data_IF_782984646584
#
_entry.id   IF_782984646584
#
_cell.length_a   1.000
_cell.length_b   1.000
_cell.length_c   1.000
_cell.angle_alpha   90.00
_cell.angle_beta   90.00
_cell.angle_gamma   90.00
#
_symmetry.space_group_name_H-M   'P 1'
#
loop_
_entity.id
_entity.type
_entity.pdbx_description
1 polymer ?
#
# COMPACT_ATOMS: atom_id res chain seq x y z
N UNK A 1 -11.45 7.55 57.58
CA UNK A 1 -11.55 6.23 58.17
C UNK A 1 -11.05 5.49 56.99
N UNK A 2 -9.85 4.94 57.25
CA UNK A 2 -8.81 4.31 56.85
C UNK A 2 -8.82 2.97 56.52
N UNK A 3 -8.33 2.48 54.89
CA UNK A 3 -8.75 0.98 54.52
C UNK A 3 -8.09 -0.08 55.37
N UNK A 4 -7.47 -0.19 56.41
CA UNK A 4 -6.57 -0.89 56.80
C UNK A 4 -7.90 -1.14 58.27
N UNK A 5 -8.31 -0.20 58.67
CA UNK A 5 -9.60 -0.39 59.85
C UNK A 5 -10.56 -1.15 59.16
N UNK A 6 -10.98 -0.90 58.05
CA UNK A 6 -12.23 -1.18 56.85
C UNK A 6 -11.89 -2.52 57.03
N UNK A 7 -10.80 -2.90 56.45
CA UNK A 7 -10.26 -4.68 56.57
C UNK A 7 -10.71 -5.52 57.55
N UNK A 8 -9.94 -4.69 59.13
CA UNK A 8 -10.24 -5.12 59.87
C UNK A 8 -11.62 -5.53 60.47
N UNK A 9 -12.29 -4.48 60.54
CA UNK A 9 -13.86 -4.42 60.91
C UNK A 9 -13.98 -5.70 59.49
N UNK A 10 -14.18 -5.72 58.21
CA UNK A 10 -14.84 -6.75 57.45
C UNK A 10 -14.57 -8.32 57.57
N UNK A 11 -13.01 -7.94 58.36
CA UNK A 11 -12.65 -9.72 58.39
C UNK A 11 -13.00 -10.09 59.69
N UNK A 12 -12.90 -9.24 60.72
CA UNK A 12 -13.81 -9.78 62.17
C UNK A 12 -15.07 -10.20 62.25
N UNK A 13 -16.02 -9.43 61.43
CA UNK A 13 -17.24 -9.79 60.97
C UNK A 13 -17.45 -10.97 60.45
N UNK A 14 -16.46 -11.39 59.75
CA UNK A 14 -16.72 -12.82 58.83
C UNK A 14 -16.11 -13.60 59.51
N UNK A 15 -15.48 -13.52 60.52
CA UNK A 15 -14.73 -14.47 61.44
C UNK A 15 -15.82 -14.85 62.27
N UNK A 16 -16.79 -14.09 62.63
CA UNK A 16 -17.63 -14.01 64.07
C UNK A 16 -19.04 -14.35 63.22
N UNK A 17 -19.06 -14.27 61.75
CA UNK A 17 -20.11 -14.86 61.03
C UNK A 17 -19.89 -16.29 60.71
N UNK A 18 -18.55 -16.96 60.57
CA UNK A 18 -17.96 -18.04 60.28
C UNK A 18 -18.02 -18.94 61.50
N UNK A 19 -17.79 -18.31 62.70
CA UNK A 19 -17.78 -18.87 63.98
C UNK A 19 -19.36 -19.28 64.41
N UNK A 20 -20.42 -18.98 63.86
CA UNK A 20 -21.51 -19.17 63.99
C UNK A 20 -22.27 -20.05 63.30
N UNK A 21 -21.32 -20.71 62.16
CA UNK A 21 -22.14 -21.60 61.62
C UNK A 21 -21.42 -22.92 62.27
N UNK A 22 -22.48 -23.53 62.73
CA UNK A 22 -21.75 -25.42 63.09
C UNK A 22 -21.87 -26.30 61.86
N UNK A 23 -21.09 -26.48 61.50
CA UNK A 23 -20.59 -27.51 60.39
C UNK A 23 -21.81 -28.74 60.38
N UNK A 24 -22.12 -29.30 62.06
CA UNK A 24 -22.82 -30.30 62.07
C UNK A 24 -24.22 -30.22 61.79
N UNK A 25 -24.93 -28.53 61.51
CA UNK A 25 -25.80 -28.52 61.13
C UNK A 25 -26.13 -28.68 60.06
N UNK A 26 -24.91 -28.00 59.15
CA UNK A 26 -25.21 -28.01 57.96
C UNK A 26 -25.21 -29.78 57.17
N UNK A 27 -24.63 -29.86 57.71
CA UNK A 27 -23.92 -31.52 56.72
C UNK A 27 -25.18 -32.11 56.14
N UNK A 28 -26.33 -31.49 56.41
CA UNK A 28 -27.67 -32.22 55.81
C UNK A 28 -28.42 -31.18 54.45
N UNK A 29 -27.52 -30.01 53.86
CA UNK A 29 -27.45 -29.71 52.41
C UNK A 29 -26.59 -30.56 51.63
N UNK A 30 -26.58 -31.02 51.17
CA UNK A 30 -25.62 -31.60 49.93
C UNK A 30 -26.42 -31.05 48.96
N UNK A 31 -25.93 -29.92 48.68
CA UNK A 31 -26.25 -29.00 47.42
C UNK A 31 -25.57 -30.11 46.24
N UNK A 32 -26.89 -30.64 45.36
CA UNK A 32 -26.42 -31.34 44.27
C UNK A 32 -25.90 -30.10 43.29
N UNK A 33 -24.66 -29.73 43.06
CA UNK A 33 -24.46 -28.84 41.98
C UNK A 33 -24.58 -28.95 40.63
N UNK A 34 -24.94 -28.27 39.66
CA UNK A 34 -25.46 -28.80 38.58
C UNK A 34 -23.83 -29.21 37.57
N UNK A 35 -23.72 -29.78 36.62
CA UNK A 35 -22.41 -29.92 36.21
C UNK A 35 -22.08 -28.83 35.57
N UNK A 36 -22.54 -28.21 34.97
CA UNK A 36 -22.33 -26.73 34.39
C UNK A 36 -21.28 -25.89 35.46
N UNK A 37 -22.12 -25.58 36.89
CA UNK A 37 -21.32 -24.97 37.92
C UNK A 37 -20.03 -25.57 38.43
N UNK A 38 -20.64 -27.19 38.83
CA UNK A 38 -19.09 -28.05 39.16
C UNK A 38 -18.18 -27.25 38.02
N UNK A 39 -18.21 -27.64 36.57
CA UNK A 39 -17.22 -26.90 35.78
C UNK A 39 -16.49 -25.98 35.91
N UNK A 40 -17.75 -25.02 35.96
CA UNK A 40 -16.96 -23.54 36.69
C UNK A 40 -16.20 -23.37 37.85
N UNK A 41 -16.51 -23.84 38.82
CA UNK A 41 -15.77 -23.59 40.52
C UNK A 41 -14.66 -24.68 40.21
N UNK A 42 -14.50 -25.94 39.37
CA UNK A 42 -13.21 -26.04 39.10
C UNK A 42 -11.84 -25.75 38.26
N UNK A 43 -12.73 -25.22 37.12
CA UNK A 43 -11.91 -23.99 36.76
C UNK A 43 -11.17 -22.73 36.97
N UNK A 44 -12.01 -22.16 37.78
CA UNK A 44 -12.21 -20.68 38.58
C UNK A 44 -10.62 -21.51 39.74
N UNK A 45 -10.85 -22.25 40.22
CA UNK A 45 -10.01 -22.91 41.45
C UNK A 45 -8.40 -23.33 40.74
N UNK A 46 -9.37 -23.97 39.95
CA UNK A 46 -7.27 -24.30 38.90
C UNK A 46 -6.98 -23.31 38.24
N UNK A 47 -7.06 -21.99 37.95
CA UNK A 47 -6.70 -21.03 37.77
C UNK A 47 -6.35 -20.13 38.37
N UNK A 48 -6.56 -20.12 39.80
CA UNK A 48 -6.34 -19.52 41.32
C UNK A 48 -4.77 -19.99 41.46
N UNK A 49 -4.79 -21.73 41.54
CA UNK A 49 -3.84 -22.78 41.56
C UNK A 49 -3.00 -22.04 41.08
N UNK A 50 -2.83 -22.34 40.17
CA UNK A 50 -1.32 -22.17 39.06
C UNK A 50 -1.29 -20.78 38.83
N UNK A 51 -2.43 -19.57 38.86
CA UNK A 51 -1.84 -18.21 38.43
C UNK A 51 -1.54 -17.16 39.29
N UNK A 52 -2.71 -17.92 40.66
CA UNK A 52 -2.95 -17.16 41.75
C UNK A 52 -2.99 -15.33 41.56
N UNK A 53 -2.61 -14.61 41.82
CA UNK A 53 -2.43 -13.24 42.24
C UNK A 53 -1.86 -12.61 40.69
N UNK A 54 -1.27 -13.28 39.59
CA UNK A 54 -0.87 -12.89 38.19
C UNK A 54 -1.30 -13.44 37.19
N UNK A 55 -2.85 -13.54 37.53
CA UNK A 55 -3.75 -13.77 36.05
C UNK A 55 -3.70 -13.00 34.71
N UNK A 56 -2.76 -12.11 35.00
CA UNK A 56 -2.46 -11.44 33.42
C UNK A 56 -1.39 -11.86 33.14
N UNK A 57 0.03 -12.59 33.58
CA UNK A 57 1.17 -13.54 33.32
C UNK A 57 0.84 -14.70 32.56
N UNK A 58 -0.35 -14.73 32.89
CA UNK A 58 -1.04 -16.47 32.53
C UNK A 58 -2.01 -16.05 30.97
N UNK A 59 -2.51 -15.15 30.93
CA UNK A 59 -3.36 -14.44 29.86
C UNK A 59 -1.62 -14.52 28.78
N UNK A 60 -0.99 -13.45 29.05
CA UNK A 60 0.25 -13.42 28.25
C UNK A 60 1.08 -14.67 27.94
N UNK A 61 0.84 -15.52 28.54
CA UNK A 61 2.04 -16.99 28.14
C UNK A 61 1.18 -17.77 27.15
N UNK A 62 -0.65 -17.72 27.38
CA UNK A 62 -1.08 -18.10 26.48
C UNK A 62 -0.90 -17.40 25.12
N UNK A 63 -1.66 -16.25 24.98
CA UNK A 63 -1.19 -15.19 23.60
C UNK A 63 0.45 -15.95 23.16
N UNK A 64 1.24 -15.64 23.93
CA UNK A 64 2.61 -16.30 23.28
C UNK A 64 2.71 -17.71 22.65
N UNK A 65 1.85 -18.65 23.92
CA UNK A 65 1.65 -20.24 22.69
C UNK A 65 0.90 -19.83 21.70
N UNK A 66 -0.27 -19.40 21.17
CA UNK A 66 -0.47 -19.23 20.39
C UNK A 66 -0.33 -18.57 19.23
N UNK A 67 0.59 -17.71 19.49
CA UNK A 67 1.54 -16.58 18.59
C UNK A 67 2.58 -17.71 18.16
N UNK A 68 3.08 -18.33 19.04
CA UNK A 68 4.60 -19.26 18.34
C UNK A 68 4.05 -20.49 17.51
N UNK A 69 2.32 -21.07 18.12
CA UNK A 69 1.38 -21.61 17.16
C UNK A 69 1.43 -21.33 15.67
N UNK A 70 1.04 -19.79 15.63
CA UNK A 70 1.26 -19.50 14.52
C UNK A 70 1.98 -19.38 13.64
N UNK A 71 3.43 -18.83 13.80
CA UNK A 71 4.66 -18.73 13.14
C UNK A 71 4.80 -19.86 13.22
N UNK A 72 4.75 -21.17 13.73
CA UNK A 72 5.27 -22.48 13.66
C UNK A 72 4.15 -23.35 12.58
N UNK A 73 3.28 -22.69 12.35
CA UNK A 73 2.52 -23.49 11.01
C UNK A 73 2.43 -22.66 9.91
N UNK A 74 3.09 -21.80 9.93
CA UNK A 74 3.45 -20.93 8.76
C UNK A 74 4.81 -21.32 8.31
N UNK A 75 5.72 -21.75 9.18
CA UNK A 75 7.30 -22.28 8.86
C UNK A 75 6.85 -23.57 8.29
N UNK A 76 5.93 -24.67 9.17
CA UNK A 76 5.22 -25.86 8.33
C UNK A 76 4.85 -25.71 7.00
N UNK A 77 3.78 -24.82 6.93
CA UNK A 77 3.60 -24.26 5.58
C UNK A 77 4.47 -23.76 4.77
N UNK A 78 5.44 -23.17 5.05
CA UNK A 78 6.75 -22.68 4.40
C UNK A 78 7.38 -24.73 3.45
N UNK A 79 7.39 -25.21 4.67
CA UNK A 79 8.36 -26.49 4.36
C UNK A 79 7.99 -27.28 3.37
N UNK A 80 6.39 -27.25 3.57
CA UNK A 80 5.14 -28.36 3.40
C UNK A 80 4.97 -27.89 1.67
N UNK A 81 4.98 -26.49 1.65
CA UNK A 81 4.62 -25.95 0.59
C UNK A 81 5.82 -25.76 -0.72
N UNK A 82 7.26 -25.92 -0.19
CA UNK A 82 8.04 -26.32 -1.22
C UNK A 82 8.10 -27.67 -1.75
N UNK A 83 7.77 -28.37 -0.31
CA UNK A 83 7.83 -29.68 -1.29
C UNK A 83 7.05 -30.47 -2.01
N UNK A 84 5.41 -29.66 -2.03
CA UNK A 84 4.26 -30.56 -2.40
C UNK A 84 4.65 -29.78 -3.69
N UNK A 85 4.32 -28.39 -3.79
CA UNK A 85 3.96 -27.61 -4.88
C UNK A 85 5.35 -27.22 -5.85
N UNK A 86 6.48 -27.64 -5.20
CA UNK A 86 7.81 -27.47 -6.50
C UNK A 86 7.74 -26.11 -6.83
N UNK A 87 7.03 -25.03 -6.34
CA UNK A 87 7.03 -23.73 -6.98
C UNK A 87 6.91 -22.63 -5.37
N UNK A 88 8.37 -22.25 -5.54
CA UNK A 88 8.50 -21.25 -3.78
C UNK A 88 8.08 -19.77 -4.21
N UNK A 89 6.81 -20.05 -3.28
CA UNK A 89 5.26 -18.68 -3.07
C UNK A 89 6.16 -17.14 -2.42
N UNK A 90 7.38 -17.59 -1.85
CA UNK A 90 8.09 -15.91 -1.73
C UNK A 90 8.79 -15.60 -2.69
N UNK A 91 9.04 -16.57 -3.95
CA UNK A 91 9.71 -16.82 -4.80
C UNK A 91 9.12 -15.73 -5.85
N UNK A 92 7.74 -15.92 -5.93
CA UNK A 92 6.21 -15.74 -6.85
C UNK A 92 5.95 -14.52 -6.08
N UNK A 93 5.45 -13.79 -4.83
CA UNK A 93 5.70 -12.68 -4.03
C UNK A 93 6.64 -11.77 -4.39
N UNK A 94 8.03 -12.12 -4.08
CA UNK A 94 8.74 -11.28 -4.96
C UNK A 94 9.03 -10.87 -6.08
N UNK A 95 8.73 -11.88 -7.01
CA UNK A 95 8.65 -11.88 -8.70
C UNK A 95 7.30 -10.97 -8.83
N UNK A 96 6.67 -10.38 -8.25
CA UNK A 96 5.00 -9.91 -8.58
C UNK A 96 5.82 -8.66 -8.15
N UNK A 97 6.55 -8.52 -6.46
CA UNK A 97 7.55 -6.77 -6.28
C UNK A 97 8.33 -6.74 -7.28
N UNK A 98 9.15 -7.48 -7.72
CA UNK A 98 10.18 -6.99 -8.43
C UNK A 98 9.92 -6.92 -10.25
N UNK A 99 9.30 -7.31 -10.41
CA UNK A 99 8.25 -6.53 -11.76
C UNK A 99 7.72 -5.50 -11.99
N UNK A 100 7.16 -4.86 -10.89
CA UNK A 100 6.61 -3.43 -11.13
C UNK A 100 7.80 -2.86 -10.38
N UNK A 101 8.33 -2.04 -11.27
CA UNK A 101 9.21 -1.64 -10.62
C UNK A 101 8.56 0.04 -10.94
N UNK A 102 8.14 1.08 -9.86
CA UNK A 102 7.44 1.90 -9.77
C UNK A 102 7.95 3.03 -9.48
N UNK A 103 8.18 4.35 -9.98
CA UNK A 103 9.34 4.91 -9.67
C UNK A 103 7.88 6.35 -9.33
N UNK A 104 8.39 7.66 -8.23
CA UNK A 104 7.46 8.46 -7.65
C UNK A 104 8.15 9.16 -8.18
N UNK A 105 7.91 10.56 -8.46
CA UNK A 105 8.07 11.56 -8.89
C UNK A 105 7.54 12.81 -7.93
N UNK A 106 7.71 13.57 -6.78
CA UNK A 106 7.04 14.30 -6.33
C UNK A 106 7.67 15.71 -6.15
N UNK A 107 6.86 16.68 -6.92
CA UNK A 107 7.30 17.96 -7.24
C UNK A 107 7.07 19.08 -6.36
N UNK A 108 7.88 19.85 -5.96
CA UNK A 108 8.01 21.21 -5.27
C UNK A 108 8.31 22.26 -6.00
N UNK A 109 7.19 23.24 -5.78
CA UNK A 109 7.42 24.35 -6.52
C UNK A 109 8.90 25.43 -6.33
N UNK A 110 9.51 25.51 -6.89
CA UNK A 110 10.83 26.10 -6.44
C UNK A 110 10.25 27.68 -7.27
N UNK A 111 10.95 28.54 -6.63
CA UNK A 111 11.19 29.84 -7.05
C UNK A 111 11.77 30.60 -8.70
N UNK A 112 11.06 30.92 -9.31
CA UNK A 112 11.45 30.73 -10.45
C UNK A 112 12.45 31.39 -10.53
N UNK A 113 13.88 31.13 -11.29
CA UNK A 113 14.65 31.93 -11.66
C UNK A 113 14.72 32.40 -13.30
N UNK A 114 14.36 33.89 -12.98
CA UNK A 114 14.44 34.22 -14.25
C UNK A 114 15.91 33.88 -14.96
N UNK A 115 16.50 33.39 -16.00
CA UNK A 115 17.13 33.39 -17.01
C UNK A 115 17.24 32.56 -17.95
N UNK A 116 16.19 33.23 -19.21
CA UNK A 116 16.26 33.03 -20.52
C UNK A 116 14.54 32.93 -20.78
N UNK A 117 14.04 33.67 -21.75
CA UNK A 117 12.47 33.25 -22.01
C UNK A 117 12.46 31.75 -22.64
N UNK A 118 11.99 31.06 -21.00
CA UNK A 118 11.85 29.55 -21.71
C UNK A 118 10.32 29.61 -22.70
N UNK A 119 10.33 28.57 -23.56
CA UNK A 119 9.20 28.96 -24.66
C UNK A 119 8.41 28.16 -24.17
N UNK A 120 7.00 28.83 -23.95
CA UNK A 120 5.79 28.63 -23.15
C UNK A 120 4.88 27.42 -24.40
N UNK A 121 4.24 26.60 -24.09
CA UNK A 121 3.34 26.24 -24.90
C UNK A 121 2.10 26.82 -25.29
N UNK A 122 2.18 26.93 -26.48
CA UNK A 122 1.46 27.29 -27.51
C UNK A 122 0.22 26.82 -27.50
N UNK A 123 -0.30 25.55 -27.76
CA UNK A 123 -1.38 24.53 -27.92
C UNK A 123 -1.59 23.66 -27.22
N UNK A 124 -2.40 23.18 -26.52
CA UNK A 124 -3.14 22.30 -25.67
C UNK A 124 -2.59 21.18 -25.77
N UNK A 125 -2.94 20.78 -27.19
CA UNK A 125 -2.46 19.58 -27.69
C UNK A 125 -1.36 19.60 -29.08
N UNK A 126 -0.84 18.80 -29.33
CA UNK A 126 0.03 18.48 -30.02
C UNK A 126 -0.48 18.28 -31.56
N UNK A 127 0.06 19.45 -32.43
CA UNK A 127 -0.35 19.82 -33.56
C UNK A 127 0.36 19.14 -34.75
N UNK A 128 1.14 18.44 -34.55
CA UNK A 128 1.89 17.30 -35.72
C UNK A 128 1.53 15.77 -34.83
N UNK A 129 0.48 15.11 -35.34
CA UNK A 129 0.27 13.34 -35.10
C UNK A 129 0.88 12.85 -36.43
N UNK A 130 1.80 11.33 -35.65
CA UNK A 130 2.45 10.65 -37.22
C UNK A 130 1.28 10.24 -37.97
N UNK A 131 1.29 10.02 -38.84
CA UNK A 131 0.62 9.36 -40.15
C UNK A 131 -0.21 7.64 -39.60
N UNK A 132 -1.26 7.74 -40.23
CA UNK A 132 -2.02 7.10 -39.61
C UNK A 132 -2.72 6.50 -38.49
N UNK A 133 -2.45 7.21 -37.34
CA UNK A 133 -3.46 7.44 -35.84
C UNK A 133 -3.87 8.07 -36.33
N UNK A 134 -5.55 7.92 -35.96
CA UNK A 134 -6.80 8.33 -35.74
C UNK A 134 -6.94 8.60 -34.54
N UNK A 135 -7.63 9.99 -34.23
CA UNK A 135 -8.08 10.57 -32.89
C UNK A 135 -9.48 9.37 -32.33
N UNK A 136 -9.34 9.15 -30.76
CA UNK A 136 -10.12 8.26 -30.11
C UNK A 136 -10.63 9.06 -28.96
N UNK A 137 -10.03 9.64 -28.24
CA UNK A 137 -10.24 10.47 -27.14
C UNK A 137 -9.55 11.55 -26.90
N UNK A 138 -10.68 12.63 -26.70
CA UNK A 138 -10.51 14.13 -26.01
C UNK A 138 -11.09 14.49 -24.97
N UNK A 139 -10.40 14.01 -24.01
CA UNK A 139 -10.09 14.41 -22.56
C UNK A 139 -9.72 15.47 -21.99
N UNK A 140 -9.96 17.04 -21.78
CA UNK A 140 -9.84 18.30 -21.80
C UNK A 140 -10.70 18.55 -19.88
N UNK A 141 -10.03 18.85 -19.21
CA UNK A 141 -10.41 19.39 -17.93
C UNK A 141 -9.04 19.86 -17.41
N UNK A 142 -9.84 20.96 -16.43
CA UNK A 142 -9.04 21.67 -15.67
C UNK A 142 -7.78 21.08 -14.63
N UNK A 143 -7.93 19.92 -14.53
CA UNK A 143 -6.65 19.04 -13.79
C UNK A 143 -5.51 18.58 -14.82
N UNK A 144 -6.01 18.53 -16.20
CA UNK A 144 -4.95 18.34 -17.42
C UNK A 144 -5.44 17.66 -18.85
N UNK A 145 -4.58 17.29 -19.63
CA UNK A 145 -5.45 17.24 -20.81
C UNK A 145 -4.82 15.58 -21.47
N UNK A 146 -5.77 15.04 -21.62
CA UNK A 146 -5.36 13.67 -22.21
C UNK A 146 -6.07 13.37 -23.41
N UNK A 147 -5.39 12.46 -24.40
CA UNK A 147 -5.68 12.57 -26.04
C UNK A 147 -5.09 10.92 -26.21
N UNK A 148 -5.82 10.23 -27.07
CA UNK A 148 -6.08 9.43 -27.48
C UNK A 148 -5.72 9.46 -29.02
N UNK A 149 -5.39 8.51 -30.06
CA UNK A 149 -5.35 8.06 -31.03
C UNK A 149 -4.58 6.45 -31.23
N UNK A 150 -5.55 6.07 -32.21
CA UNK A 150 -5.14 4.61 -32.68
C UNK A 150 -5.48 4.27 -33.96
N UNK A 151 -4.08 3.21 -34.27
CA UNK A 151 -4.02 3.16 -35.71
C UNK A 151 -3.78 0.83 -35.61
N UNK A 152 -4.61 0.38 -36.45
CA UNK A 152 -4.86 -0.92 -36.35
C UNK A 152 -5.19 -1.50 -35.31
N UNK A 153 -6.46 -1.18 -34.70
CA UNK A 153 -6.93 -1.83 -33.49
C UNK A 153 -6.04 -1.68 -32.18
N UNK A 154 -4.60 -2.28 -31.85
CA UNK A 154 -3.65 -2.39 -30.95
C UNK A 154 -2.75 -1.25 -31.14
N UNK A 155 -2.70 -0.59 -31.83
CA UNK A 155 -1.19 0.24 -31.69
C UNK A 155 -1.77 1.87 -30.79
N UNK A 156 -1.49 2.02 -30.74
CA UNK A 156 -1.98 3.36 -29.76
C UNK A 156 -0.87 4.72 -29.88
N UNK A 157 -0.98 5.46 -29.23
CA UNK A 157 -0.43 6.91 -29.28
C UNK A 157 -1.70 7.57 -28.09
N UNK A 158 -0.88 8.26 -27.07
CA UNK A 158 -1.31 8.87 -26.09
C UNK A 158 -0.74 9.90 -25.86
N UNK A 159 -1.34 11.34 -25.49
CA UNK A 159 -0.55 12.53 -25.04
C UNK A 159 -1.35 12.95 -23.72
N UNK A 160 -0.55 13.19 -22.83
CA UNK A 160 -0.44 13.66 -21.11
C UNK A 160 -0.63 15.21 -20.55
N UNK A 161 -1.01 15.52 -20.01
CA UNK A 161 -0.32 16.89 -19.49
C UNK A 161 -0.92 17.25 -18.20
N UNK A 162 -0.74 17.46 -17.61
CA UNK A 162 -1.18 17.83 -16.05
C UNK A 162 -0.08 19.09 -15.43
N UNK A 163 -1.11 19.75 -14.85
CA UNK A 163 -0.24 21.04 -14.32
C UNK A 163 0.83 20.75 -13.26
N UNK A 164 1.89 21.64 -13.03
CA UNK A 164 2.78 21.31 -12.36
C UNK A 164 2.70 21.95 -10.52
N UNK A 165 2.11 21.34 -9.95
CA UNK A 165 1.52 21.90 -8.58
C UNK A 165 2.54 21.72 -7.11
N UNK A 166 2.31 22.45 -6.56
CA UNK A 166 3.26 21.92 -5.12
C UNK A 166 2.72 20.92 -4.56
N UNK A 167 3.54 19.64 -4.24
CA UNK A 167 2.91 18.23 -3.80
C UNK A 167 2.67 17.38 -4.52
N UNK A 168 2.66 17.91 -6.27
CA UNK A 168 2.20 16.86 -7.15
C UNK A 168 3.31 15.77 -7.13
N UNK A 169 2.49 14.58 -7.18
CA UNK A 169 3.08 13.07 -7.08
C UNK A 169 2.82 12.40 -8.56
N UNK A 170 3.67 12.60 -9.30
CA UNK A 170 3.68 11.22 -10.35
C UNK A 170 4.17 9.72 -10.77
N UNK A 171 3.47 8.99 -10.74
CA UNK A 171 3.84 7.58 -10.82
C UNK A 171 4.06 7.38 -12.21
N UNK A 172 5.07 6.93 -12.51
CA UNK A 172 5.50 6.11 -13.92
C UNK A 172 5.92 5.01 -13.83
N UNK A 173 5.90 4.01 -14.75
CA UNK A 173 6.83 2.94 -15.29
C UNK A 173 8.09 3.23 -14.90
N UNK A 174 8.59 2.71 -13.61
CA UNK A 174 10.78 2.27 -13.18
C UNK A 174 10.47 1.16 -14.17
N UNK A 175 10.09 0.14 -15.32
CA UNK A 175 10.65 -0.76 -16.14
C UNK A 175 10.86 -0.69 -17.50
N UNK A 176 12.20 -0.65 -17.51
CA UNK A 176 11.89 -0.26 -19.27
C UNK A 176 13.50 -0.89 -19.49
N UNK A 177 13.66 -1.14 -20.56
CA UNK A 177 14.60 -2.04 -21.37
C UNK A 177 15.87 -0.89 -21.86
N UNK A 178 15.23 0.23 -22.48
CA UNK A 178 16.39 1.67 -22.18
C UNK A 178 15.84 3.04 -22.25
N UNK A 179 16.90 3.70 -21.84
CA UNK A 179 16.52 5.22 -21.48
C UNK A 179 17.79 6.15 -21.58
N UNK A 180 17.27 7.30 -22.31
CA UNK A 180 18.09 7.86 -22.76
C UNK A 180 17.77 9.53 -22.98
N UNK A 181 18.33 10.55 -22.94
CA UNK A 181 18.39 11.96 -22.77
C UNK A 181 17.35 12.08 -23.85
N UNK A 182 16.19 13.24 -23.86
CA UNK A 182 15.54 13.84 -24.74
C UNK A 182 15.44 15.62 -24.32
N UNK A 183 15.56 15.88 -25.73
CA UNK A 183 15.20 17.42 -25.28
C UNK A 183 14.35 18.17 -26.24
N UNK A 184 12.90 18.66 -25.46
CA UNK A 184 12.03 19.61 -25.95
C UNK A 184 12.18 21.06 -26.11
N UNK A 185 12.54 21.58 -27.17
CA UNK A 185 12.84 23.00 -26.67
C UNK A 185 13.69 23.93 -25.92
N UNK A 186 14.69 23.33 -25.48
CA UNK A 186 15.50 23.29 -24.29
C UNK A 186 14.95 22.42 -23.19
N UNK A 187 13.91 22.14 -22.71
CA UNK A 187 13.52 21.48 -21.84
C UNK A 187 14.08 20.05 -21.84
N UNK A 188 14.80 20.04 -20.65
CA UNK A 188 15.07 18.37 -20.31
C UNK A 188 14.20 17.01 -20.53
N UNK A 189 14.01 16.33 -20.84
CA UNK A 189 12.88 15.21 -20.61
C UNK A 189 13.82 13.51 -20.86
N UNK A 190 13.11 12.42 -21.09
CA UNK A 190 13.81 11.58 -21.02
C UNK A 190 12.87 10.38 -21.98
N UNK A 191 13.60 9.95 -22.85
CA UNK A 191 12.95 8.94 -23.48
C UNK A 191 13.33 7.21 -23.11
N UNK A 192 12.26 6.64 -23.39
CA UNK A 192 12.31 5.18 -22.94
C UNK A 192 11.88 4.34 -24.39
N UNK A 193 12.04 3.10 -23.76
CA UNK A 193 11.95 1.87 -24.91
C UNK A 193 11.45 0.90 -23.89
N UNK A 194 10.73 -0.03 -23.84
CA UNK A 194 9.92 -0.91 -23.54
C UNK A 194 9.62 -2.28 -24.00
N UNK A 195 10.13 -3.16 -24.63
CA UNK A 195 9.72 -4.47 -26.01
C UNK A 195 9.09 -3.11 -27.01
N UNK A 196 7.87 -3.25 -27.28
CA UNK A 196 7.35 -2.68 -28.27
C UNK A 196 6.09 -1.13 -27.71
N UNK A 197 6.32 -0.82 -26.62
CA UNK A 197 6.19 0.74 -26.21
C UNK A 197 7.26 1.39 -26.27
N UNK A 198 7.19 2.72 -26.21
CA UNK A 198 8.13 3.90 -26.09
C UNK A 198 7.40 4.88 -25.48
N UNK A 199 8.20 5.61 -24.74
CA UNK A 199 7.77 7.25 -23.96
C UNK A 199 8.26 8.25 -24.02
N UNK A 200 7.82 9.04 -23.76
CA UNK A 200 8.87 10.30 -23.80
C UNK A 200 8.15 10.92 -22.36
N UNK A 201 8.77 11.83 -21.62
CA UNK A 201 8.36 12.56 -20.23
C UNK A 201 9.52 13.36 -20.45
N UNK A 202 8.84 14.80 -20.34
CA UNK A 202 9.67 16.27 -19.83
C UNK A 202 8.58 16.97 -19.64
N UNK A 203 9.74 17.99 -18.76
CA UNK A 203 8.64 18.68 -17.21
C UNK A 203 9.32 20.35 -18.53
N UNK A 204 8.22 21.46 -18.71
CA UNK A 204 8.50 22.40 -18.96
C UNK A 204 8.07 23.39 -17.37
N UNK A 205 8.12 24.80 -17.79
CA UNK A 205 7.86 25.53 -16.37
C UNK A 205 6.45 25.72 -15.95
N UNK A 206 5.67 25.05 -16.40
CA UNK A 206 4.44 24.86 -16.03
C UNK A 206 3.52 23.66 -16.20
N UNK A 207 4.22 22.50 -16.55
CA UNK A 207 3.42 21.15 -17.39
C UNK A 207 4.12 20.24 -16.77
N UNK A 208 3.87 18.70 -16.44
CA UNK A 208 4.27 17.82 -16.77
C UNK A 208 4.13 17.53 -17.89
N UNK A 209 4.76 16.54 -18.90
CA UNK A 209 4.09 16.32 -19.95
C UNK A 209 4.49 14.82 -20.22
N UNK A 210 3.99 13.92 -21.02
CA UNK A 210 4.20 12.69 -21.50
C UNK A 210 3.45 12.11 -22.71
N UNK A 211 3.95 11.16 -23.81
CA UNK A 211 4.00 10.83 -24.83
C UNK A 211 4.14 9.65 -24.65
N UNK A 212 3.04 8.38 -25.18
CA UNK A 212 2.78 6.78 -25.37
C UNK A 212 3.10 6.81 -26.34
N UNK A 213 3.87 5.62 -27.10
CA UNK A 213 3.31 5.14 -28.68
C UNK A 213 3.71 3.72 -28.75
N UNK A 214 3.18 2.82 -29.38
CA UNK A 214 3.60 1.27 -29.38
C UNK A 214 3.44 1.05 -30.77
N UNK A 215 4.68 0.73 -31.06
CA UNK A 215 5.35 0.38 -32.68
C UNK A 215 5.18 1.75 -33.75
N UNK A 216 5.91 2.37 -33.11
CA UNK A 216 6.46 3.82 -34.22
C UNK A 216 7.33 3.56 -34.92
N UNK A 217 7.44 3.46 -36.33
CA UNK A 217 8.75 3.48 -37.29
C UNK A 217 9.41 4.71 -36.74
N UNK A 218 10.78 4.95 -36.18
CA UNK A 218 11.79 6.07 -35.96
C UNK A 218 10.94 6.81 -35.00
N UNK A 219 10.58 5.98 -33.92
CA UNK A 219 10.21 6.33 -32.84
C UNK A 219 10.12 7.50 -31.94
N UNK A 220 11.81 7.58 -31.68
CA UNK A 220 12.23 8.77 -31.11
C UNK A 220 11.63 10.16 -31.93
N UNK A 221 12.29 10.00 -33.03
CA UNK A 221 11.82 11.10 -34.37
C UNK A 221 10.95 11.55 -34.25
N UNK A 222 9.60 10.69 -34.25
CA UNK A 222 8.34 11.15 -34.82
C UNK A 222 7.58 11.81 -33.27
N UNK A 223 8.04 11.05 -31.80
CA UNK A 223 7.59 11.51 -30.79
C UNK A 223 8.20 13.03 -30.10
N UNK A 224 9.66 13.76 -30.77
CA UNK A 224 10.23 14.93 -30.66
C UNK A 224 9.55 15.72 -31.51
N UNK A 225 8.67 15.38 -33.09
CA UNK A 225 7.97 16.29 -33.94
C UNK A 225 6.88 16.27 -33.16
N UNK A 226 6.10 15.43 -32.35
CA UNK A 226 5.35 15.70 -31.98
C UNK A 226 5.16 16.50 -30.33
N UNK A 227 6.17 16.53 -29.37
CA UNK A 227 6.49 17.39 -28.22
C UNK A 227 6.41 18.51 -28.97
N UNK A 228 7.84 18.83 -30.00
CA UNK A 228 7.75 20.23 -30.35
C UNK A 228 6.66 21.07 -30.83
N UNK A 229 5.90 20.28 -31.73
CA UNK A 229 4.64 21.31 -31.97
C UNK A 229 3.49 21.36 -31.40
N UNK A 230 3.92 21.40 -29.85
CA UNK A 230 3.12 22.00 -28.62
C UNK A 230 4.04 23.45 -28.49
N UNK A 231 4.78 24.03 -28.59
CA UNK A 231 6.04 25.01 -28.69
C UNK A 231 5.66 25.49 -30.07
N UNK A 232 6.10 24.86 -31.52
CA UNK A 232 6.32 25.88 -32.63
C UNK A 232 5.10 26.00 -33.43
N UNK A 233 4.81 26.68 -33.82
CA UNK A 233 3.57 26.85 -35.13
C UNK A 233 5.04 26.27 -36.58
N UNK A 234 3.69 24.94 -36.46
CA UNK A 234 4.40 24.85 -38.29
C UNK A 234 3.57 25.41 -39.26
#
# INVERSE_FOLDING_TARGET
>A
MNDQKIREILSAYVEEGMRQLNEEEMAGADHVYSPKYEKKIKRMLWTEQYFGKHLKLGYAVRYAAVFALVVLSMFAANEASARILNVNPWRYIVSFSKGSKMEHNTYQKKPQKSQEPEKTVITDCPNYIPTGFVQTADDKDEAGVYMEWNRKQKEYLQYTRVTLEDGLTIASDGAYDHKEKFVVCGYKGTYYTKKDEEWVIWNDSQYYHKINATHLANGKEELQKMAQSLYLNN
#
